data_IF_989803672521
#
_entry.id   IF_989803672521
#
_cell.length_a   1.000
_cell.length_b   1.000
_cell.length_c   1.000
_cell.angle_alpha   90.00
_cell.angle_beta   90.00
_cell.angle_gamma   90.00
#
_symmetry.space_group_name_H-M   'P 1'
#
loop_
_entity.id
_entity.type
_entity.pdbx_description
1 polymer ?
#
# COMPACT_ATOMS: atom_id res chain seq x y z
N UNK A 1 -7.28 1.13 9.42
CA UNK A 1 -7.06 2.62 8.71
C UNK A 1 -6.62 2.62 7.55
N UNK A 2 -5.72 1.82 6.74
CA UNK A 2 -5.63 1.30 5.33
C UNK A 2 -7.25 1.57 4.65
N UNK A 3 -8.24 0.97 4.66
CA UNK A 3 -8.72 1.17 3.78
C UNK A 3 -9.33 2.49 3.71
N UNK A 4 -9.64 3.49 4.54
CA UNK A 4 -9.86 5.27 5.34
C UNK A 4 -8.77 5.89 4.15
N UNK A 5 -7.90 5.23 4.11
CA UNK A 5 -6.90 6.04 3.51
C UNK A 5 -6.58 6.15 2.23
N UNK A 6 -7.00 4.54 1.60
CA UNK A 6 -7.01 3.75 0.41
C UNK A 6 -8.57 5.17 -0.52
N UNK A 7 -9.52 4.91 0.42
CA UNK A 7 -10.59 6.30 0.23
C UNK A 7 -10.87 7.58 0.04
N UNK A 8 -9.56 7.98 0.81
CA UNK A 8 -9.24 9.37 0.25
C UNK A 8 -8.32 9.80 -0.14
N UNK A 9 -7.02 8.66 -0.87
CA UNK A 9 -6.53 8.90 -1.69
C UNK A 9 -6.73 8.76 -3.04
N UNK A 10 -7.63 7.87 -2.91
CA UNK A 10 -8.35 7.62 -4.31
C UNK A 10 -9.40 8.92 -4.65
N UNK A 11 -10.59 9.72 -3.77
CA UNK A 11 -11.40 10.13 -3.97
C UNK A 11 -9.96 11.46 -4.27
N UNK A 12 -9.10 12.33 -3.42
CA UNK A 12 -8.15 12.67 -3.77
C UNK A 12 -7.71 12.75 -5.30
N UNK A 13 -7.26 11.66 -6.18
CA UNK A 13 -7.10 11.09 -7.29
C UNK A 13 -7.85 11.65 -8.36
N UNK A 14 -9.32 11.62 -8.10
CA UNK A 14 -10.37 11.78 -8.41
C UNK A 14 -10.55 13.62 -8.90
N UNK A 15 -10.33 14.15 -7.69
CA UNK A 15 -10.28 15.33 -7.66
C UNK A 15 -9.18 15.87 -9.01
N UNK A 16 -8.09 15.40 -8.54
CA UNK A 16 -6.77 16.33 -9.01
C UNK A 16 -7.00 15.61 -10.55
N UNK A 17 -7.77 15.07 -11.09
CA UNK A 17 -8.03 14.90 -13.00
C UNK A 17 -8.25 16.30 -13.41
N UNK A 18 -7.26 16.46 -14.44
CA UNK A 18 -7.52 17.66 -15.24
C UNK A 18 -7.77 17.96 -15.94
N UNK A 19 -8.52 19.18 -15.32
CA UNK A 19 -10.03 19.77 -15.55
C UNK A 19 -9.95 20.05 -17.26
N UNK A 20 -8.93 20.43 -17.76
CA UNK A 20 -8.86 20.43 -19.36
C UNK A 20 -9.00 19.27 -20.45
N UNK A 21 -8.84 18.10 -19.79
CA UNK A 21 -9.08 16.78 -20.40
C UNK A 21 -10.65 16.57 -20.45
N UNK A 22 -11.38 17.12 -19.07
CA UNK A 22 -12.71 17.04 -18.85
C UNK A 22 -13.05 18.43 -20.04
N UNK A 23 -12.99 19.55 -20.06
CA UNK A 23 -13.55 20.14 -20.84
C UNK A 23 -13.26 19.68 -22.54
N UNK A 24 -11.86 19.08 -22.91
CA UNK A 24 -12.36 18.91 -24.22
C UNK A 24 -13.16 17.83 -24.49
N UNK A 25 -13.19 16.95 -23.62
CA UNK A 25 -14.78 16.13 -24.16
C UNK A 25 -15.99 16.51 -23.77
N UNK A 26 -16.02 17.72 -22.73
CA UNK A 26 -17.14 18.16 -22.90
C UNK A 26 -17.30 18.97 -24.50
N UNK A 27 -16.30 19.71 -25.02
CA UNK A 27 -16.38 20.34 -26.53
C UNK A 27 -16.69 18.94 -27.19
N UNK A 28 -16.43 18.24 -27.32
CA UNK A 28 -16.87 16.76 -27.98
C UNK A 28 -18.11 16.34 -28.01
N UNK A 29 -19.03 16.85 -27.20
CA UNK A 29 -20.26 16.57 -26.68
C UNK A 29 -20.75 15.39 -25.60
N UNK A 30 -19.09 14.52 -25.01
CA UNK A 30 -19.15 13.35 -24.61
C UNK A 30 -20.17 13.08 -23.34
N UNK A 31 -21.04 12.29 -22.99
CA UNK A 31 -22.43 11.55 -21.61
C UNK A 31 -21.10 11.73 -20.54
N UNK A 32 -21.49 12.27 -19.53
CA UNK A 32 -20.70 11.96 -18.13
C UNK A 32 -20.43 10.69 -17.94
N UNK A 33 -20.93 9.90 -18.38
CA UNK A 33 -20.19 8.25 -18.23
C UNK A 33 -19.03 8.06 -18.90
N UNK A 34 -19.20 8.67 -20.30
CA UNK A 34 -17.94 8.48 -21.11
C UNK A 34 -16.42 8.89 -20.79
N UNK A 35 -16.60 10.51 -20.25
CA UNK A 35 -16.02 10.79 -19.63
C UNK A 35 -14.88 10.18 -17.94
N UNK A 36 -16.19 9.83 -17.69
CA UNK A 36 -16.16 9.04 -16.19
C UNK A 36 -14.88 7.95 -16.79
N UNK A 37 -15.68 7.05 -17.63
CA UNK A 37 -14.63 5.86 -18.17
C UNK A 37 -13.29 6.12 -19.06
N UNK A 38 -14.12 7.24 -19.78
CA UNK A 38 -12.31 7.65 -20.66
C UNK A 38 -11.74 8.09 -20.04
N UNK A 39 -11.27 9.14 -19.76
CA UNK A 39 -10.77 9.81 -19.08
C UNK A 39 -10.22 10.00 -17.51
N UNK A 40 -11.12 9.93 -16.50
CA UNK A 40 -10.85 10.21 -15.33
C UNK A 40 -10.75 8.45 -14.53
N UNK A 41 -11.17 7.80 -15.24
CA UNK A 41 -10.49 6.05 -14.44
C UNK A 41 -9.33 5.69 -15.14
N UNK A 42 -8.74 6.18 -16.46
CA UNK A 42 -7.31 6.18 -17.26
C UNK A 42 -6.49 6.79 -16.18
N UNK A 43 -6.71 8.43 -16.26
CA UNK A 43 -6.01 9.07 -15.46
C UNK A 43 -6.01 8.93 -13.81
N UNK A 44 -7.16 8.37 -13.64
CA UNK A 44 -7.19 8.07 -12.19
C UNK A 44 -6.33 6.85 -11.85
N UNK A 45 -6.12 5.39 -12.41
CA UNK A 45 -5.50 4.07 -12.31
C UNK A 45 -4.16 4.35 -11.73
N UNK A 46 -3.14 5.15 -12.29
CA UNK A 46 -1.63 5.62 -11.92
C UNK A 46 -1.89 5.68 -10.44
N UNK A 47 -2.48 6.89 -9.96
CA UNK A 47 -2.68 7.71 -8.87
C UNK A 47 -3.22 6.69 -7.65
N UNK A 48 -4.42 5.78 -7.73
CA UNK A 48 -5.11 4.52 -7.10
C UNK A 48 -4.16 3.67 -6.98
N UNK A 49 -2.77 3.34 -7.61
CA UNK A 49 -1.77 2.43 -7.76
C UNK A 49 -0.77 2.43 -6.72
N UNK A 50 -0.66 4.14 -7.37
CA UNK A 50 0.57 4.63 -5.88
C UNK A 50 -0.06 4.31 -4.51
N UNK A 51 -1.50 4.81 -4.18
CA UNK A 51 -2.12 4.72 -3.33
C UNK A 51 -2.07 3.23 -2.63
N UNK A 52 -2.48 2.50 -3.48
CA UNK A 52 -2.14 0.97 -2.97
C UNK A 52 -0.52 0.50 -2.21
N UNK A 53 -0.20 0.87 -3.14
CA UNK A 53 1.59 0.57 -3.00
C UNK A 53 1.51 1.29 -1.15
N UNK A 54 1.39 2.45 -0.83
CA UNK A 54 1.45 2.68 0.32
C UNK A 54 0.58 2.23 1.30
N UNK A 55 -0.58 2.13 0.75
CA UNK A 55 -1.23 1.18 2.15
C UNK A 55 -0.95 -0.34 1.78
N UNK A 56 -0.28 -1.10 1.23
CA UNK A 56 -0.16 -2.43 1.67
C UNK A 56 1.61 -2.53 2.35
N UNK A 57 1.97 -1.41 2.13
CA UNK A 57 3.51 -0.85 3.41
C UNK A 57 3.06 -0.83 4.66
N UNK A 58 2.15 0.09 4.45
CA UNK A 58 1.46 0.43 6.09
C UNK A 58 0.87 -0.91 6.77
N UNK A 59 -0.27 -1.64 6.00
CA UNK A 59 -0.81 -2.67 6.77
C UNK A 59 0.08 -3.76 6.96
N UNK A 60 1.45 -3.77 6.40
CA UNK A 60 2.34 -5.06 7.03
C UNK A 60 2.70 -4.55 8.45
N UNK A 61 3.09 -3.10 8.83
CA UNK A 61 3.24 -2.88 9.86
C UNK A 61 2.29 -2.70 10.47
N UNK A 62 1.22 -2.79 10.45
CA UNK A 62 0.25 -3.40 11.64
C UNK A 62 -0.16 -4.59 11.79
N UNK A 63 0.23 -5.04 10.85
CA UNK A 63 0.25 -6.79 11.19
C UNK A 63 1.30 -7.47 12.23
N UNK A 64 2.73 -7.10 11.45
CA UNK A 64 3.64 -6.97 12.73
C UNK A 64 3.21 -6.82 14.21
N UNK A 65 3.11 -5.33 14.48
CA UNK A 65 2.02 -4.77 15.78
C UNK A 65 1.52 -5.63 16.22
N UNK A 66 0.71 -6.18 15.52
CA UNK A 66 -0.77 -6.90 15.61
C UNK A 66 0.16 -8.79 16.03
N UNK A 67 1.08 -9.03 15.42
CA UNK A 67 1.48 -10.27 15.83
C UNK A 67 2.05 -10.23 17.05
N UNK A 68 3.00 -8.48 17.51
CA UNK A 68 3.60 -8.99 19.22
C UNK A 68 2.28 -8.44 19.76
N UNK A 69 1.33 -8.01 20.15
CA UNK A 69 0.70 -7.82 21.34
C UNK A 69 -0.40 -9.27 21.32
N UNK A 70 -0.91 -9.80 20.15
CA UNK A 70 -2.20 -11.05 20.13
C UNK A 70 -1.63 -12.68 20.11
N UNK A 71 -0.53 -12.70 19.63
CA UNK A 71 -0.05 -13.96 18.59
C UNK A 71 0.34 -14.51 19.84
N UNK A 72 0.09 -16.19 20.01
CA UNK A 72 1.07 -17.48 20.43
C UNK A 72 1.92 -17.96 19.62
N UNK A 73 1.79 -17.39 18.41
CA UNK A 73 3.20 -18.10 17.45
C UNK A 73 3.24 -17.20 16.45
N UNK A 74 4.61 -16.73 16.34
CA UNK A 74 5.04 -15.90 15.07
C UNK A 74 6.87 -15.09 15.15
N UNK A 75 7.24 -14.74 14.17
CA UNK A 75 8.04 -14.08 14.57
C UNK A 75 8.12 -12.95 15.41
N UNK A 76 7.30 -11.93 15.68
CA UNK A 76 6.44 -11.25 16.62
C UNK A 76 6.63 -11.60 18.18
N UNK A 77 5.95 -12.62 18.01
CA UNK A 77 5.74 -13.51 19.50
C UNK A 77 7.48 -13.74 20.14
N UNK A 78 8.44 -14.54 18.97
CA UNK A 78 9.38 -14.94 19.07
C UNK A 78 10.14 -13.78 19.91
N UNK A 79 9.74 -12.56 19.34
CA UNK A 79 10.96 -11.22 19.58
C UNK A 79 10.46 -11.15 21.28
N UNK A 80 8.94 -11.35 21.99
CA UNK A 80 8.76 -10.62 23.08
C UNK A 80 8.88 -11.53 23.77
N UNK A 81 8.90 -13.23 23.49
CA UNK A 81 9.14 -14.10 24.17
C UNK A 81 10.71 -14.63 24.60
N UNK A 82 11.81 -14.00 23.52
CA UNK A 82 13.10 -14.21 24.06
C UNK A 82 13.01 -12.66 24.61
N UNK A 83 12.48 -11.87 24.60
CA UNK A 83 12.48 -10.90 25.75
C UNK A 83 12.32 -11.10 27.45
N UNK A 84 11.24 -12.14 27.35
CA UNK A 84 11.05 -12.51 28.29
C UNK A 84 11.44 -13.92 29.27
N UNK A 85 12.01 -14.35 28.65
CA UNK A 85 13.63 -15.53 29.04
C UNK A 85 14.75 -14.79 29.12
N UNK A 86 14.77 -13.68 28.71
CA UNK A 86 16.07 -12.68 28.71
C UNK A 86 17.58 -13.64 27.65
N UNK A 87 16.79 -14.47 26.57
CA UNK A 87 17.35 -14.99 25.89
C UNK A 87 17.75 -14.22 24.38
N UNK A 88 18.49 -13.01 24.86
CA UNK A 88 19.24 -12.03 23.96
C UNK A 88 18.99 -12.49 22.25
N UNK A 89 19.67 -14.42 22.25
CA UNK A 89 19.89 -14.85 21.30
C UNK A 89 19.26 -14.78 20.58
N UNK A 90 17.86 -15.24 20.96
CA UNK A 90 16.14 -15.76 20.07
C UNK A 90 15.60 -14.37 19.60
N UNK A 91 15.94 -12.89 20.28
CA UNK A 91 15.37 -11.58 19.82
C UNK A 91 16.33 -11.32 18.71
N UNK A 92 17.49 -11.56 18.97
CA UNK A 92 18.42 -10.69 17.72
C UNK A 92 18.04 -11.92 16.16
N UNK A 93 18.17 -13.19 16.46
CA UNK A 93 17.91 -13.63 15.36
C UNK A 93 16.15 -13.18 14.94
N UNK A 94 15.23 -13.28 15.71
CA UNK A 94 13.83 -12.96 15.13
C UNK A 94 13.97 -11.50 14.34
N UNK A 95 15.15 -10.65 15.59
CA UNK A 95 14.87 -9.34 14.48
C UNK A 95 15.09 -9.40 13.21
N UNK A 96 16.18 -9.85 13.00
CA UNK A 96 17.44 -10.25 11.71
C UNK A 96 16.18 -11.43 10.68
N UNK A 97 16.03 -11.51 11.14
CA UNK A 97 14.47 -12.58 9.72
C UNK A 97 13.56 -11.20 9.68
N UNK A 98 13.11 -10.58 10.97
CA UNK A 98 12.05 -9.57 10.54
C UNK A 98 12.53 -8.75 9.42
N UNK A 99 13.84 -8.08 9.56
CA UNK A 99 14.50 -7.01 9.03
C UNK A 99 14.59 -7.85 7.58
N UNK A 100 14.73 -8.95 7.16
CA UNK A 100 14.86 -9.49 5.81
C UNK A 100 13.68 -9.60 5.36
N UNK A 101 12.81 -10.20 6.11
CA UNK A 101 11.42 -10.24 5.43
C UNK A 101 10.78 -8.93 5.10
N UNK A 102 10.83 -8.12 5.87
CA UNK A 102 10.52 -6.71 5.55
C UNK A 102 11.46 -5.94 4.28
N UNK A 103 12.33 -6.06 4.06
CA UNK A 103 13.38 -5.62 3.00
C UNK A 103 12.92 -6.51 1.81
N UNK A 104 12.76 -7.92 1.81
CA UNK A 104 12.09 -8.73 0.88
C UNK A 104 10.62 -8.31 0.29
N UNK A 105 10.30 -7.82 1.16
CA UNK A 105 8.58 -7.49 0.95
C UNK A 105 8.88 -5.75 0.64
N UNK A 106 9.81 -4.87 1.14
CA UNK A 106 9.78 -4.00 0.01
C UNK A 106 10.03 -3.93 -1.20
N UNK A 107 11.22 -4.53 -1.94
CA UNK A 107 11.95 -4.93 -2.89
C UNK A 107 10.60 -5.56 -3.87
N UNK A 108 9.79 -6.82 -3.39
CA UNK A 108 8.39 -7.26 -4.16
C UNK A 108 7.51 -5.75 -4.51
N UNK A 109 7.04 -5.15 -3.84
CA UNK A 109 6.00 -4.10 -3.78
C UNK A 109 7.28 -3.19 -4.92
N UNK A 110 8.06 -3.23 -4.38
CA UNK A 110 9.35 -2.18 -5.77
C UNK A 110 8.90 -2.36 -7.22
N UNK A 111 9.04 -3.78 -6.97
CA UNK A 111 9.33 -4.53 -8.00
C UNK A 111 7.56 -4.47 -9.22
N UNK A 112 6.74 -4.52 -8.37
CA UNK A 112 5.35 -4.16 -8.62
C UNK A 112 5.01 -3.01 -8.94
N UNK A 113 5.28 -2.03 -8.43
CA UNK A 113 5.50 -0.72 -8.79
C UNK A 113 6.28 -0.20 -10.45
N UNK A 114 7.67 -0.65 -10.73
CA UNK A 114 8.31 -0.48 -11.84
C UNK A 114 7.83 -1.27 -13.28
N UNK A 115 6.93 -2.44 -12.75
CA UNK A 115 6.20 -2.93 -14.17
C UNK A 115 5.07 -2.22 -14.45
N UNK A 116 4.68 -1.62 -13.63
CA UNK A 116 2.88 -1.13 -13.77
C UNK A 116 3.45 0.70 -13.73
N UNK A 117 4.07 0.78 -13.73
CA UNK A 117 4.24 2.44 -14.45
C UNK A 117 4.69 2.34 -15.49
N UNK A 118 5.25 0.91 -15.78
CA UNK A 118 5.53 0.91 -17.77
C UNK A 118 4.89 0.56 -18.62
N UNK A 119 3.37 0.72 -18.10
CA UNK A 119 1.96 0.40 -18.79
C UNK A 119 1.78 1.72 -18.76
#
# INVERSE_FOLDING_TARGET
VSIVVTIMNMFASFIAVDEDQIRLLNTFGATKLQILQKVVLPSSIPALISTLKINIGLSWVGVIVGEFLVSKAGIGYLIVYGGQVFKLDIVMMSVFILAIISAVMYKLVAILEDKFKRW
#
